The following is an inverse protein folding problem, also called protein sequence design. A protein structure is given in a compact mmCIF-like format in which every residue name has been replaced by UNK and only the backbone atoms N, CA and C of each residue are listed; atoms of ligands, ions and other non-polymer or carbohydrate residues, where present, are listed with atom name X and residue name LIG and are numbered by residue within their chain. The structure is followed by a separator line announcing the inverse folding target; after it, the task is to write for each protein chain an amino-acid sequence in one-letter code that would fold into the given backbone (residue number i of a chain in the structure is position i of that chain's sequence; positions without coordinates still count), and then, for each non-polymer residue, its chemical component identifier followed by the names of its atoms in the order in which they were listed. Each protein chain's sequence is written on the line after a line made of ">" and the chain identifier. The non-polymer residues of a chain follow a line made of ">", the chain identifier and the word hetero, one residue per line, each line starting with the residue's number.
data_IF_425151691061
#
_entry.id   IF_425151691061
#
_cell.length_a   1.000
_cell.length_b   1.000
_cell.length_c   1.000
_cell.angle_alpha   90.00
_cell.angle_beta   90.00
_cell.angle_gamma   90.00
#
_symmetry.space_group_name_H-M   'P 1'
#
loop_
_entity.id
_entity.type
_entity.pdbx_description
1 polymer ?
#
# COMPACT_ATOMS: atom_id res chain seq x y z
N UNK A 1 -1.18 -12.04 -3.73
CA UNK A 1 -1.45 -10.87 -3.28
C UNK A 1 -2.01 -9.82 -3.68
N UNK A 2 -3.10 -9.21 -3.09
CA UNK A 2 -3.06 -7.74 -4.01
C UNK A 2 -2.48 -6.59 -2.55
N UNK A 3 -1.86 -5.19 -3.21
CA UNK A 3 -1.65 -4.42 -1.98
C UNK A 3 -2.07 -3.00 -3.08
N UNK A 4 -2.65 -2.24 -2.00
CA UNK A 4 -3.22 -1.01 -2.07
C UNK A 4 -3.03 -0.01 -1.69
N UNK A 5 -2.80 1.21 -1.64
CA UNK A 5 -2.70 2.54 -0.77
C UNK A 5 -3.90 3.03 -0.83
N UNK A 6 -4.56 3.18 0.77
CA UNK A 6 -5.62 3.84 0.92
C UNK A 6 -5.56 5.07 1.71
N UNK A 7 -6.29 5.82 2.31
CA UNK A 7 -6.33 6.95 3.24
C UNK A 7 -7.64 6.61 4.44
N UNK A 8 -7.03 6.48 5.56
CA UNK A 8 -8.24 6.49 6.64
C UNK A 8 -8.04 7.32 7.86
N UNK A 9 -8.99 7.48 8.73
CA UNK A 9 -8.79 8.27 9.57
C UNK A 9 -8.30 7.30 10.63
N UNK A 10 -6.99 8.18 11.34
CA UNK A 10 -6.44 7.61 12.20
C UNK A 10 -6.29 8.50 13.45
N UNK A 11 -5.96 8.14 14.76
CA UNK A 11 -6.05 9.28 15.68
C UNK A 11 -5.08 9.12 15.84
N UNK A 12 -4.44 10.32 15.54
CA UNK A 12 -2.87 11.07 15.89
C UNK A 12 -2.45 12.06 16.96
N UNK A 13 -1.53 12.33 17.63
CA UNK A 13 -1.22 13.55 18.20
C UNK A 13 -0.62 14.69 17.83
N UNK A 14 -1.28 15.51 17.66
CA UNK A 14 -0.86 17.20 17.39
C UNK A 14 0.51 17.28 18.18
N UNK A 15 1.50 17.58 17.43
CA UNK A 15 2.72 18.13 17.85
C UNK A 15 2.47 19.43 18.31
N UNK A 16 1.73 20.56 18.07
CA UNK A 16 1.35 21.57 18.25
C UNK A 16 0.69 21.72 19.84
N UNK A 17 -0.28 20.82 19.76
CA UNK A 17 -1.03 21.55 20.89
C UNK A 17 -1.07 19.90 21.94
N UNK A 18 -0.79 18.65 21.80
CA UNK A 18 -0.71 17.68 22.12
C UNK A 18 -1.59 16.90 22.53
N UNK A 19 -2.83 17.57 21.86
CA UNK A 19 -4.00 16.80 21.84
C UNK A 19 -4.32 15.50 20.86
N UNK A 20 -4.84 14.71 21.28
CA UNK A 20 -5.54 13.17 20.18
C UNK A 20 -6.09 13.92 19.01
N UNK A 21 -6.33 13.64 17.83
CA UNK A 21 -6.81 14.08 17.05
C UNK A 21 -7.00 13.06 15.73
N UNK A 22 -8.33 12.81 15.40
CA UNK A 22 -8.11 12.26 14.32
C UNK A 22 -8.13 12.69 12.63
N UNK A 23 -7.22 12.26 11.87
CA UNK A 23 -6.27 12.58 10.71
C UNK A 23 -6.63 11.87 9.75
N UNK A 24 -6.77 12.24 8.33
CA UNK A 24 -6.72 11.31 7.08
C UNK A 24 -5.70 11.14 7.36
N UNK A 25 -4.87 9.85 7.30
CA UNK A 25 -3.66 9.38 7.25
C UNK A 25 -3.59 8.12 5.76
N UNK A 26 -2.51 7.76 5.30
CA UNK A 26 -2.01 6.69 4.20
C UNK A 26 -1.61 5.55 4.94
N UNK A 27 -2.57 4.69 4.56
CA UNK A 27 -2.72 3.18 4.87
C UNK A 27 -1.88 2.34 3.84
N UNK A 28 -1.46 1.42 3.73
CA UNK A 28 -1.37 -0.23 2.92
C UNK A 28 -2.18 -1.54 3.29
N UNK A 29 -2.99 -1.85 2.74
CA UNK A 29 -4.11 -2.76 2.75
C UNK A 29 -3.49 -4.18 1.64
N UNK A 30 -2.96 -4.75 2.63
CA UNK A 30 -2.68 -6.16 1.57
C UNK A 30 -3.92 -7.38 2.01
N UNK A 31 -4.08 -7.72 0.99
CA UNK A 31 -4.87 -9.40 0.91
C UNK A 31 -4.36 -10.33 0.35
N UNK A 32 -4.04 -11.43 0.84
CA UNK A 32 -3.98 -13.18 0.72
C UNK A 32 -5.19 -13.60 0.84
N UNK A 33 -6.11 -13.89 -0.69
CA UNK A 33 -7.29 -14.55 -0.44
C UNK A 33 -6.95 -16.05 -0.17
N UNK A 34 -5.62 -16.50 -0.88
CA UNK A 34 -5.59 -18.31 -0.27
C UNK A 34 -5.61 -18.50 1.09
N UNK A 35 -4.78 -17.33 1.68
CA UNK A 35 -4.59 -17.22 3.42
C UNK A 35 -5.97 -16.73 3.80
N UNK A 36 -7.18 -16.11 3.52
CA UNK A 36 -8.27 -15.44 3.92
C UNK A 36 -7.27 -14.61 5.05
N UNK A 37 -6.22 -14.02 4.91
CA UNK A 37 -5.99 -13.09 5.62
C UNK A 37 -5.55 -11.50 4.78
N UNK A 38 -5.98 -9.96 5.65
CA UNK A 38 -5.72 -9.24 5.22
C UNK A 38 -4.76 -8.06 6.36
N UNK A 39 -3.72 -7.47 5.66
CA UNK A 39 -2.64 -6.70 6.52
C UNK A 39 -2.74 -5.84 6.68
N UNK A 40 -2.80 -4.65 7.14
CA UNK A 40 -2.57 -3.64 7.19
C UNK A 40 -1.09 -2.81 7.56
N UNK A 41 -0.44 -1.75 6.88
CA UNK A 41 0.51 -1.61 7.12
C UNK A 41 0.15 0.10 7.23
N UNK A 42 0.63 0.40 8.87
CA UNK A 42 0.27 2.37 9.28
C UNK A 42 2.27 2.44 9.36
N UNK A 43 3.38 3.26 8.74
CA UNK A 43 3.59 4.10 8.88
C UNK A 43 3.84 5.28 9.11
N UNK A 44 2.80 6.06 10.10
CA UNK A 44 3.17 7.52 11.01
C UNK A 44 2.13 8.03 9.32
N UNK A 45 1.51 7.15 8.53
CA UNK A 45 0.72 7.90 7.58
C UNK A 45 2.08 8.40 5.99
N UNK A 46 3.14 7.84 6.32
CA UNK A 46 4.16 8.14 5.25
C UNK A 46 3.84 7.38 4.36
N UNK A 47 3.49 7.39 2.88
CA UNK A 47 3.53 7.07 1.60
C UNK A 47 4.83 6.67 0.79
N UNK A 48 5.93 6.77 1.71
CA UNK A 48 7.31 6.95 0.93
C UNK A 48 7.96 5.82 0.19
N UNK A 49 8.83 6.00 -0.66
CA UNK A 49 9.17 4.67 -1.26
C UNK A 49 9.81 3.89 -0.08
N UNK A 50 11.15 4.52 1.04
CA UNK A 50 11.06 3.94 1.73
C UNK A 50 10.33 2.85 2.78
N UNK A 51 9.17 3.29 3.00
CA UNK A 51 8.09 2.27 3.65
C UNK A 51 8.07 1.33 2.45
N UNK A 52 7.81 1.43 1.51
CA UNK A 52 7.50 0.66 0.49
C UNK A 52 8.72 -0.88 0.56
N UNK A 53 9.89 -0.09 0.66
CA UNK A 53 11.15 -1.40 0.76
C UNK A 53 11.36 -1.77 1.65
N UNK A 54 11.10 -1.43 3.01
CA UNK A 54 11.34 -1.97 4.05
C UNK A 54 10.04 -2.59 4.29
N UNK A 55 9.04 -2.11 4.04
CA UNK A 55 7.52 -3.88 4.26
C UNK A 55 8.24 -4.76 2.95
N UNK A 56 8.43 -4.62 2.08
CA UNK A 56 8.76 -5.19 0.58
C UNK A 56 9.99 -5.83 1.35
N UNK A 57 10.97 -5.74 1.76
CA UNK A 57 12.22 -6.51 1.53
C UNK A 57 12.16 -7.71 1.52
N UNK A 58 11.44 -9.09 2.71
CA UNK A 58 12.01 -10.14 2.50
C UNK A 58 10.21 -11.27 1.73
N UNK A 59 9.39 -10.00 0.68
CA UNK A 59 8.49 -10.48 0.08
C UNK A 59 8.81 -11.83 -1.30
N UNK A 60 8.38 -12.65 -1.65
CA UNK A 60 8.63 -13.18 -2.17
C UNK A 60 7.18 -13.74 -3.27
N UNK A 61 6.83 -14.00 -4.49
CA UNK A 61 6.00 -14.78 -5.37
C UNK A 61 5.14 -13.75 -6.17
N UNK A 62 4.06 -14.01 -5.55
CA UNK A 62 2.92 -12.99 -7.15
C UNK A 62 1.92 -11.63 -6.08
N UNK A 63 2.32 -10.47 -7.12
CA UNK A 63 1.62 -9.19 -6.20
C UNK A 63 0.55 -8.47 -6.91
N UNK A 64 -0.31 -8.24 -6.89
CA UNK A 64 -1.01 -7.00 -7.62
C UNK A 64 -1.77 -5.68 -6.96
N UNK A 65 -0.68 -5.14 -7.58
CA UNK A 65 -0.61 -3.54 -7.59
C UNK A 65 -1.43 -2.55 -8.44
N UNK A 66 -1.44 -1.12 -7.92
CA UNK A 66 -2.00 -0.12 -8.60
C UNK A 66 -0.64 0.52 -10.14
N UNK A 67 -1.33 1.97 -10.13
CA UNK A 67 -0.15 1.77 -11.05
C UNK A 67 0.99 3.34 -10.16
N UNK A 68 0.91 2.77 -9.12
CA UNK A 68 1.72 3.89 -7.94
C UNK A 68 3.16 3.54 -8.19
N UNK A 69 3.94 4.55 -8.48
CA UNK A 69 5.25 4.65 -8.89
C UNK A 69 6.41 3.59 -7.79
N UNK A 70 5.64 3.89 -6.98
CA UNK A 70 7.16 3.25 -5.58
C UNK A 70 6.87 1.49 -5.93
N UNK A 71 5.87 0.99 -6.17
CA UNK A 71 5.47 -0.09 -6.68
C UNK A 71 6.74 -0.83 -8.05
N UNK A 72 7.29 0.03 -8.68
CA UNK A 72 8.66 -0.18 -9.36
C UNK A 72 9.54 -0.57 -9.05
N UNK A 73 9.51 -0.70 -7.50
CA UNK A 73 10.55 -1.38 -6.74
C UNK A 73 10.48 -2.86 -7.24
N UNK A 74 9.46 -3.29 -7.51
CA UNK A 74 9.62 -5.23 -8.11
C UNK A 74 9.96 -5.04 -9.39
N UNK A 75 9.60 -4.03 -9.93
CA UNK A 75 10.33 -3.88 -11.34
C UNK A 75 11.67 -4.29 -12.05
N UNK A 76 12.74 -3.27 -10.71
CA UNK A 76 13.69 -3.19 -10.85
C UNK A 76 14.47 -4.50 -10.14
N UNK A 77 15.26 -5.43 -10.92
CA UNK A 77 15.94 -6.60 -9.60
C UNK A 77 15.59 -7.24 -8.69
N UNK A 78 14.58 -7.25 -8.42
CA UNK A 78 13.82 -7.81 -7.39
C UNK A 78 13.26 -9.73 -8.02
N UNK A 79 15.00 -10.39 -7.93
CA UNK A 79 14.08 -12.09 -8.37
C UNK A 79 13.10 -13.12 -7.27
N UNK A 80 12.18 -13.55 -7.84
CA UNK A 80 11.32 -13.79 -7.42
C UNK A 80 10.01 -13.30 -7.25
N UNK A 81 9.78 -12.03 -7.35
CA UNK A 81 8.57 -11.49 -7.27
C UNK A 81 8.29 -11.29 -8.87
N UNK A 82 6.71 -11.73 -8.51
CA UNK A 82 6.13 -10.98 -10.28
C UNK A 82 5.45 -10.13 -9.63
N UNK A 83 5.53 -9.24 -10.10
CA UNK A 83 3.82 -8.02 -10.58
C UNK A 83 3.01 -8.03 -11.69
N UNK A 84 1.98 -7.74 -10.76
CA UNK A 84 0.54 -7.58 -11.52
C UNK A 84 -0.02 -6.45 -12.09
N UNK A 85 -0.76 -5.84 -12.85
CA UNK A 85 -1.53 -4.39 -12.83
C UNK A 85 -2.61 -4.68 -12.08
N UNK A 86 -3.38 -3.92 -11.44
CA UNK A 86 -4.82 -4.11 -10.83
C UNK A 86 -5.66 -3.30 -11.68
N UNK A 87 -6.39 -4.74 -12.33
CA UNK A 87 -7.35 -4.57 -13.51
C UNK A 87 -9.07 -3.57 -12.60
N UNK A 88 -8.91 -3.94 -11.20
CA UNK A 88 -10.18 -3.00 -10.89
C UNK A 88 -9.33 -1.57 -10.81
N UNK A 89 -8.53 -1.03 -10.44
CA UNK A 89 -7.92 -0.01 -11.04
C UNK A 89 -7.84 0.66 -12.81
N UNK A 90 -7.51 0.21 -13.28
CA UNK A 90 -7.49 0.23 -14.54
C UNK A 90 -9.09 0.52 -15.40
N UNK A 91 -10.17 -0.57 -14.92
CA UNK A 91 -11.59 -0.45 -15.24
C UNK A 91 -11.80 0.96 -14.49
N UNK A 92 -12.09 1.46 -13.25
CA UNK A 92 -11.83 2.20 -13.05
C UNK A 92 -12.05 3.67 -13.73
N UNK A 93 -10.82 3.95 -14.03
CA UNK A 93 -10.27 5.10 -14.99
C UNK A 93 -10.97 5.29 -16.18
N UNK A 94 -11.78 3.81 -16.40
CA UNK A 94 -12.85 4.18 -17.68
C UNK A 94 -14.14 4.12 -17.61
N UNK A 95 -14.72 3.77 -16.36
CA UNK A 95 -15.98 3.51 -15.89
C UNK A 95 -16.69 5.16 -15.06
N UNK A 96 -15.46 5.43 -14.34
CA UNK A 96 -15.79 6.77 -13.58
C UNK A 96 -15.41 7.72 -14.07
N UNK A 97 -14.84 7.81 -15.07
CA UNK A 97 -14.31 8.54 -15.75
C UNK A 97 -15.24 9.90 -16.66
#
# INVERSE_FOLDING_TARGET
>A
MFCDGTTELVRIKNKETGKMEYKKQYIWGSKNPALKVAYYLYDRGSRSMAVAENHFKDFFGNITTDGYNVYKLFDRHRKGVTRYGCMAHVRRKFVDA
#
